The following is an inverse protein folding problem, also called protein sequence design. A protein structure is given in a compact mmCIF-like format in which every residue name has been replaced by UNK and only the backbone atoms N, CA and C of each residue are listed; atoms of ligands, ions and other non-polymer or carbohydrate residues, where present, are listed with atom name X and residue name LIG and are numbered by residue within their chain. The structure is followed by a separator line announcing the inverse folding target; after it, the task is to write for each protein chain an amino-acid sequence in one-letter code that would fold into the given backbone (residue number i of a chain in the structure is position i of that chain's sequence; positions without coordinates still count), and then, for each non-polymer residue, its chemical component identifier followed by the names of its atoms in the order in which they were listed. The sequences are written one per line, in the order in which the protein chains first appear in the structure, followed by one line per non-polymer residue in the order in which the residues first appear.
data_IF_907075391823
#
_entry.id   IF_907075391823
#
_cell.length_a   1.000
_cell.length_b   1.000
_cell.length_c   1.000
_cell.angle_alpha   90.00
_cell.angle_beta   90.00
_cell.angle_gamma   90.00
#
_symmetry.space_group_name_H-M   'P 1'
#
loop_
_entity.id
_entity.type
_entity.pdbx_description
1 polymer ?
#
# COMPACT_ATOMS: atom_id res chain seq x y z
N UNK A 1 14.06 14.83 2.48
CA UNK A 1 15.48 15.74 2.04
C UNK A 1 15.62 16.93 2.92
N UNK A 2 14.78 18.06 2.95
CA UNK A 2 14.57 18.67 4.17
C UNK A 2 14.69 18.32 5.56
N UNK A 3 14.44 17.39 5.91
CA UNK A 3 14.20 16.93 6.77
C UNK A 3 15.04 16.08 7.70
N UNK A 4 15.94 15.14 6.52
CA UNK A 4 16.91 14.49 6.64
C UNK A 4 18.64 15.44 6.71
N UNK A 5 18.40 16.77 6.10
CA UNK A 5 19.39 17.86 6.53
C UNK A 5 19.32 18.39 7.61
N UNK A 6 18.28 18.73 8.04
CA UNK A 6 17.58 19.51 9.51
C UNK A 6 18.76 18.46 10.99
N UNK A 7 18.49 17.03 10.38
CA UNK A 7 18.60 15.94 11.73
C UNK A 7 20.06 16.36 11.67
N UNK A 8 20.52 15.86 10.54
CA UNK A 8 21.82 15.41 10.42
C UNK A 8 22.76 16.74 10.43
N UNK A 9 22.76 17.77 9.98
CA UNK A 9 23.51 19.00 10.05
C UNK A 9 23.17 20.24 10.71
N UNK A 10 22.15 20.04 11.47
CA UNK A 10 21.82 21.18 12.47
C UNK A 10 21.56 20.72 13.75
N UNK A 11 20.38 19.74 14.02
CA UNK A 11 20.60 18.66 15.18
C UNK A 11 21.71 17.74 15.72
N UNK A 12 22.81 17.67 14.94
CA UNK A 12 23.84 16.50 14.78
C UNK A 12 23.58 15.19 15.21
N UNK A 13 22.48 14.63 14.67
CA UNK A 13 21.59 13.27 14.70
C UNK A 13 22.88 12.28 14.09
N UNK A 14 22.87 11.46 14.70
CA UNK A 14 24.25 10.75 14.04
C UNK A 14 23.13 9.29 13.47
N UNK A 15 22.65 10.21 12.19
CA UNK A 15 21.37 9.02 11.61
C UNK A 15 21.70 9.22 9.91
N UNK A 16 21.37 8.15 9.13
CA UNK A 16 21.80 8.39 7.22
C UNK A 16 20.90 8.49 6.84
N UNK A 17 20.38 8.82 5.68
CA UNK A 17 18.96 8.62 4.98
C UNK A 17 19.32 8.01 3.80
N UNK A 18 18.53 7.01 3.27
CA UNK A 18 18.81 6.33 2.58
C UNK A 18 17.57 6.73 1.06
N UNK A 19 17.76 7.21 -0.06
CA UNK A 19 16.40 7.04 -0.80
C UNK A 19 16.45 6.41 -2.21
N UNK A 20 15.43 6.18 -2.51
CA UNK A 20 15.21 5.57 -3.44
C UNK A 20 14.56 6.41 -4.27
N UNK A 21 15.29 6.90 -5.85
CA UNK A 21 14.72 7.58 -6.77
C UNK A 21 14.48 6.68 -7.92
N UNK A 22 13.46 7.35 -8.62
CA UNK A 22 12.73 6.79 -10.16
C UNK A 22 13.39 7.12 -11.12
N UNK A 23 13.28 6.26 -12.29
CA UNK A 23 13.64 6.92 -13.30
C UNK A 23 12.72 7.54 -14.58
N UNK A 24 11.15 7.05 -14.02
CA UNK A 24 10.03 6.75 -14.73
C UNK A 24 9.47 8.71 -14.15
N UNK A 25 9.35 9.35 -15.75
CA UNK A 25 8.21 10.18 -15.57
C UNK A 25 6.75 10.34 -15.34
N UNK A 26 6.48 10.84 -14.41
CA UNK A 26 4.81 10.94 -14.40
C UNK A 26 4.51 12.17 -13.65
N UNK A 27 3.24 12.93 -13.88
CA UNK A 27 2.54 13.84 -13.07
C UNK A 27 2.59 13.76 -11.86
N UNK A 28 3.42 14.82 -11.19
CA UNK A 28 3.47 15.22 -9.77
C UNK A 28 2.59 15.61 -9.16
N UNK A 29 1.58 15.41 -8.45
CA UNK A 29 1.07 16.07 -7.59
C UNK A 29 1.25 16.78 -6.47
N UNK A 30 0.31 17.82 -6.40
CA UNK A 30 0.35 18.58 -5.15
C UNK A 30 0.73 18.06 -4.28
N UNK A 31 1.28 18.59 -2.97
CA UNK A 31 1.39 17.63 -1.26
C UNK A 31 -0.26 18.02 -1.03
N UNK A 32 -0.94 16.89 -0.55
CA UNK A 32 -2.21 17.45 0.12
C UNK A 32 -1.75 18.14 1.36
N UNK A 33 -3.04 19.08 1.67
CA UNK A 33 -2.23 19.79 3.15
C UNK A 33 -2.54 18.76 4.22
N UNK A 34 -1.33 19.58 4.99
CA UNK A 34 -1.14 18.75 6.09
C UNK A 34 -0.45 17.31 6.36
N UNK A 35 0.53 16.71 5.42
CA UNK A 35 0.59 15.69 4.79
C UNK A 35 2.24 15.21 5.25
N UNK A 36 2.60 16.43 5.91
CA UNK A 36 3.88 16.52 5.81
C UNK A 36 4.35 15.66 6.82
N UNK A 37 3.80 15.16 8.36
CA UNK A 37 4.02 14.69 9.53
C UNK A 37 3.97 13.29 8.91
N UNK A 38 2.97 12.78 8.02
CA UNK A 38 2.56 11.28 7.49
C UNK A 38 3.85 10.79 6.37
N UNK A 39 4.23 12.43 5.75
CA UNK A 39 5.45 12.01 4.71
C UNK A 39 6.56 11.64 5.86
N UNK A 40 6.57 12.27 6.65
CA UNK A 40 7.85 11.85 7.34
C UNK A 40 8.01 10.48 8.42
N UNK A 41 6.65 9.81 8.41
CA UNK A 41 6.50 9.42 9.29
C UNK A 41 5.89 8.12 8.84
N UNK A 42 6.29 7.65 7.30
CA UNK A 42 6.04 6.90 6.44
C UNK A 42 4.56 6.51 5.50
N UNK A 43 3.72 7.10 6.38
CA UNK A 43 2.73 7.15 5.57
C UNK A 43 1.37 8.11 6.06
N UNK A 44 0.88 8.27 4.30
CA UNK A 44 -0.09 9.27 4.18
C UNK A 44 -1.38 8.85 3.22
N UNK A 45 -2.47 9.89 3.67
CA UNK A 45 -3.54 9.20 2.54
C UNK A 45 -3.13 10.20 1.28
N UNK A 46 -3.49 10.04 0.10
CA UNK A 46 -3.19 10.91 -1.10
C UNK A 46 -4.45 11.06 -1.83
N UNK A 47 -5.24 10.27 -1.78
CA UNK A 47 -6.22 10.19 -2.18
C UNK A 47 -7.75 10.01 -1.47
N UNK A 48 -8.77 10.12 -1.31
CA UNK A 48 -9.70 9.86 -0.57
C UNK A 48 -11.25 10.02 -1.45
N UNK A 49 -11.94 8.54 -1.76
CA UNK A 49 -13.00 8.19 -2.63
C UNK A 49 -14.36 9.19 -2.01
N UNK A 50 -14.70 9.86 -2.85
CA UNK A 50 -15.92 10.29 -3.39
C UNK A 50 -17.14 9.88 -2.62
N UNK A 51 -17.29 8.29 -2.69
CA UNK A 51 -18.19 7.82 -2.94
C UNK A 51 -18.50 6.99 -1.13
N UNK A 52 -19.76 7.82 -0.60
CA UNK A 52 -20.57 6.94 0.51
C UNK A 52 -20.80 5.45 0.55
N UNK A 53 -20.08 4.72 1.45
CA UNK A 53 -20.08 3.91 1.49
C UNK A 53 -19.60 3.18 2.41
N UNK A 54 -20.31 2.08 3.31
CA UNK A 54 -19.37 1.13 4.73
C UNK A 54 -18.87 0.33 4.02
N UNK A 55 -19.09 -0.73 3.68
CA UNK A 55 -19.16 -2.07 3.14
C UNK A 55 -18.11 -1.77 1.85
N UNK A 56 -18.42 -1.17 0.50
CA UNK A 56 -17.87 -1.58 -0.56
C UNK A 56 -16.67 -0.55 -0.39
N UNK A 57 -15.78 -0.63 0.52
CA UNK A 57 -14.65 0.57 0.25
C UNK A 57 -13.37 -0.68 -0.07
N UNK A 58 -12.18 0.02 -0.50
CA UNK A 58 -11.02 -0.51 -1.06
C UNK A 58 -9.98 0.47 -0.20
N UNK A 59 -8.58 0.33 0.57
CA UNK A 59 -7.83 1.20 0.90
C UNK A 59 -6.21 0.54 0.08
N UNK A 60 -6.07 0.98 -0.74
CA UNK A 60 -4.91 0.82 -1.43
C UNK A 60 -3.63 1.62 -1.39
N UNK A 61 -2.73 0.84 -1.09
CA UNK A 61 -1.08 1.33 -0.71
C UNK A 61 0.25 1.38 -1.67
N UNK A 62 0.61 2.43 -2.37
CA UNK A 62 1.26 2.29 -3.05
C UNK A 62 3.08 3.22 -2.15
N UNK A 63 4.16 2.64 -2.89
CA UNK A 63 4.96 3.48 -3.54
C UNK A 63 6.00 4.17 -4.21
N UNK A 64 6.00 5.26 -4.69
CA UNK A 64 6.62 5.34 -5.61
C UNK A 64 6.04 5.38 -6.96
N UNK A 65 7.07 4.72 -8.04
CA UNK A 65 6.34 4.55 -9.47
C UNK A 65 4.87 3.37 -8.99
N UNK A 66 4.54 3.12 -8.40
CA UNK A 66 3.86 1.81 -7.97
C UNK A 66 2.24 2.66 -7.44
N UNK A 67 2.67 3.73 -6.70
CA UNK A 67 1.14 4.91 -5.97
C UNK A 67 0.67 5.25 -7.28
N UNK A 68 1.18 5.15 -8.76
CA UNK A 68 0.11 5.58 -9.92
C UNK A 68 -0.51 4.35 -10.51
N UNK A 69 -0.25 2.86 -10.14
CA UNK A 69 -0.97 1.60 -10.70
C UNK A 69 -1.83 1.68 -8.98
N UNK A 70 -1.41 1.89 -8.06
CA UNK A 70 -2.64 2.04 -7.16
C UNK A 70 -3.81 3.24 -7.24
N UNK A 71 -3.54 4.62 -8.06
CA UNK A 71 -4.40 5.45 -7.83
C UNK A 71 -5.14 4.59 -9.54
N UNK A 72 -4.57 4.03 -10.56
CA UNK A 72 -5.43 3.62 -11.85
C UNK A 72 -5.88 2.57 -11.07
N UNK A 73 -6.13 1.40 -9.94
CA UNK A 73 -6.49 0.75 -9.83
C UNK A 73 -7.84 1.47 -8.99
N UNK A 74 -7.79 2.09 -8.14
CA UNK A 74 -8.75 3.29 -7.43
C UNK A 74 -9.61 3.47 -8.69
N UNK A 75 -9.34 4.42 -9.90
CA UNK A 75 -10.20 4.04 -10.55
C UNK A 75 -11.02 3.02 -11.36
N UNK A 76 -10.50 2.37 -11.70
CA UNK A 76 -10.93 0.96 -12.22
C UNK A 76 -12.30 0.40 -11.07
N UNK A 77 -11.93 0.53 -9.96
CA UNK A 77 -12.89 -0.02 -8.64
C UNK A 77 -13.68 0.54 -8.68
N UNK A 78 -13.75 2.13 -8.79
CA UNK A 78 -14.74 2.91 -8.72
C UNK A 78 -15.63 3.07 -10.23
N UNK A 79 -15.05 2.95 -11.43
CA UNK A 79 -15.68 2.96 -12.12
C UNK A 79 -16.58 2.12 -12.89
N UNK A 80 -16.39 0.55 -12.76
CA UNK A 80 -16.14 -0.38 -13.43
C UNK A 80 -17.04 -1.56 -12.33
N UNK A 81 -16.71 -1.50 -10.74
CA UNK A 81 -17.60 -2.46 -9.98
C UNK A 81 -18.06 -1.24 -8.94
N UNK A 82 -18.31 -0.21 -8.55
CA UNK A 82 -18.89 0.18 -7.65
C UNK A 82 -18.30 0.75 -6.33
N UNK A 83 -16.53 0.10 -6.20
CA UNK A 83 -16.10 -0.22 -5.02
C UNK A 83 -15.70 1.74 -4.74
N UNK A 84 -15.48 1.73 -3.32
CA UNK A 84 -14.53 3.24 -2.94
C UNK A 84 -13.24 2.94 -2.73
N UNK A 85 -12.29 3.51 -3.36
CA UNK A 85 -11.11 3.69 -2.89
C UNK A 85 -10.38 4.64 -2.42
N UNK A 86 -10.05 4.54 -1.35
CA UNK A 86 -8.93 5.55 -1.16
C UNK A 86 -7.88 4.67 -1.21
N UNK A 87 -6.73 5.95 -1.65
CA UNK A 87 -5.47 5.64 -2.00
C UNK A 87 -3.99 6.70 -0.65
N UNK A 88 -3.42 5.33 -0.56
CA UNK A 88 -2.56 5.61 0.63
C UNK A 88 -0.91 5.92 -0.27
N UNK A 89 0.00 6.28 -0.06
CA UNK A 89 1.71 6.51 -0.04
C UNK A 89 1.75 6.13 0.88
N UNK A 90 2.89 5.05 0.68
CA UNK A 90 3.91 5.01 1.92
C UNK A 90 5.37 5.47 1.36
N UNK A 91 5.64 6.22 2.49
CA UNK A 91 7.01 7.12 2.19
C UNK A 91 8.17 6.00 3.27
N UNK A 92 7.70 5.10 3.66
CA UNK A 92 8.90 4.62 4.37
C UNK A 92 8.37 3.50 5.05
N UNK A 93 8.31 2.39 4.55
CA UNK A 93 8.02 0.85 5.34
C UNK A 93 9.00 0.50 6.91
N UNK A 94 10.51 0.84 6.31
CA UNK A 94 11.11 1.13 7.48
C UNK A 94 10.70 1.81 8.85
N UNK A 95 10.64 3.11 8.87
CA UNK A 95 9.94 3.96 9.82
C UNK A 95 8.73 3.84 10.17
N UNK A 96 7.60 2.75 9.56
CA UNK A 96 6.76 2.39 10.24
C UNK A 96 7.01 1.18 11.10
N UNK A 97 7.66 0.02 10.10
CA UNK A 97 8.22 -0.97 11.26
C UNK A 97 9.05 -0.56 12.52
N UNK A 98 9.96 0.10 12.27
CA UNK A 98 11.03 0.41 13.94
C UNK A 98 9.58 1.27 14.92
N UNK A 99 8.51 2.48 14.38
CA UNK A 99 7.98 2.69 15.40
C UNK A 99 7.21 1.61 16.08
N UNK A 100 6.50 0.78 15.02
CA UNK A 100 5.42 -0.36 15.53
C UNK A 100 6.43 -0.95 16.66
N UNK A 101 7.57 -1.66 15.78
CA UNK A 101 8.32 -2.71 16.82
C UNK A 101 8.85 -1.57 18.45
N UNK A 102 8.85 -0.18 18.72
CA UNK A 102 9.35 0.38 19.31
C UNK A 102 7.53 0.50 20.34
N UNK A 103 6.40 0.66 19.70
CA UNK A 103 5.17 0.65 20.54
C UNK A 103 4.57 -0.76 20.98
N UNK A 104 5.25 -1.75 20.51
CA UNK A 104 4.82 -3.58 20.95
C UNK A 104 5.80 -3.44 21.88
N UNK A 105 7.17 -3.04 21.81
CA UNK A 105 8.03 -3.16 22.76
C UNK A 105 7.79 -2.50 24.15
N UNK A 106 7.37 -1.54 23.71
CA UNK A 106 6.86 -0.69 25.06
C UNK A 106 5.49 -1.17 26.06
N UNK A 107 4.05 -1.41 24.70
CA UNK A 107 2.94 -2.58 25.36
C UNK A 107 3.76 -3.65 26.25
N UNK A 108 4.47 -3.98 25.77
CA UNK A 108 5.08 -5.44 26.39
C UNK A 108 5.65 -5.29 27.79
N UNK A 109 6.25 -4.33 27.87
CA UNK A 109 6.64 -4.19 29.24
C UNK A 109 5.70 -3.32 30.08
N UNK A 110 5.01 -2.73 29.70
CA UNK A 110 3.64 -1.75 30.54
C UNK A 110 2.11 -2.20 30.46
N UNK A 111 2.44 -3.83 31.00
CA UNK A 111 0.94 -4.26 30.65
C UNK A 111 -0.07 -4.06 31.90
N UNK A 112 0.11 -2.85 32.50
CA UNK A 112 -0.57 -2.50 33.12
C UNK A 112 -1.40 -1.27 33.11
N UNK A 113 -0.45 -0.23 31.64
CA UNK A 113 -1.16 0.77 31.08
C UNK A 113 -1.93 0.65 29.93
N UNK A 114 -2.08 1.40 29.86
CA UNK A 114 -3.15 1.31 28.37
C UNK A 114 -1.98 1.59 27.27
N UNK A 115 -2.27 0.47 26.14
CA UNK A 115 -1.84 0.40 25.51
C UNK A 115 -1.65 1.36 24.31
N UNK A 116 -0.95 1.72 23.75
CA UNK A 116 -0.22 2.66 22.89
C UNK A 116 -0.49 2.28 21.67
N UNK A 117 -0.89 3.00 20.43
CA UNK A 117 -1.26 2.55 19.18
C UNK A 117 -0.23 2.87 18.33
N UNK A 118 0.05 2.15 16.96
CA UNK A 118 1.51 2.65 16.39
C UNK A 118 0.70 3.73 14.93
N UNK A 119 1.44 4.28 14.71
CA UNK A 119 1.06 5.08 13.81
C UNK A 119 0.56 4.30 12.37
N UNK A 120 0.50 4.09 12.13
CA UNK A 120 -0.07 2.69 10.69
C UNK A 120 -1.65 2.86 11.53
N UNK A 121 -1.77 2.30 12.44
CA UNK A 121 -3.46 1.88 12.82
C UNK A 121 -4.06 2.52 13.69
N UNK A 122 -3.45 4.63 13.95
CA UNK A 122 -3.77 5.44 14.00
C UNK A 122 -4.11 6.26 12.58
N UNK A 123 -3.12 5.73 12.10
CA UNK A 123 -3.97 6.77 10.26
C UNK A 123 -5.14 5.52 9.58
N UNK A 124 -5.07 4.27 9.92
CA UNK A 124 -6.51 3.29 9.62
C UNK A 124 -7.55 3.12 11.18
N UNK A 125 -7.53 4.01 12.00
CA UNK A 125 -8.72 2.92 12.87
C UNK A 125 -9.83 3.23 12.48
N UNK A 126 -10.38 4.38 11.59
CA UNK A 126 -11.59 3.67 11.06
C UNK A 126 -11.70 3.57 9.64
N UNK A 127 -10.93 2.70 9.07
CA UNK A 127 -10.52 2.27 7.82
C UNK A 127 -11.50 1.12 8.03
N UNK A 128 -12.09 0.57 7.01
CA UNK A 128 -13.24 -0.59 6.52
C UNK A 128 -12.81 -1.05 4.82
N UNK A 129 -13.20 -2.35 4.68
CA UNK A 129 -13.09 -3.14 3.48
C UNK A 129 -11.79 -3.40 3.53
N UNK A 130 -11.68 -3.53 2.06
CA UNK A 130 -10.64 -4.24 1.71
C UNK A 130 -9.32 -3.17 1.63
N UNK A 131 -7.76 -4.46 1.91
CA UNK A 131 -7.14 -3.43 2.14
C UNK A 131 -5.63 -4.32 1.04
N UNK A 132 -5.01 -3.36 0.74
CA UNK A 132 -4.22 -4.19 -0.87
C UNK A 132 -2.91 -3.39 -0.89
N UNK A 133 -1.84 -3.75 -0.57
CA UNK A 133 -0.77 -2.92 -0.95
C UNK A 133 0.75 -3.48 -1.77
N UNK A 134 0.94 -2.74 -2.20
CA UNK A 134 1.88 -2.91 -3.60
C UNK A 134 2.53 -2.38 -3.66
N UNK A 135 3.64 -3.16 -3.79
CA UNK A 135 5.25 -2.26 -3.96
C UNK A 135 6.14 -2.64 -5.35
N UNK A 136 7.71 -1.99 -5.46
CA UNK A 136 8.06 -2.71 -6.46
C UNK A 136 9.09 -3.33 -6.14
N UNK A 137 9.08 -3.89 -4.61
CA UNK A 137 9.73 -4.70 -4.13
C UNK A 137 9.55 -6.32 -3.60
N UNK A 138 9.95 -6.75 -3.48
CA UNK A 138 9.24 -8.49 -2.52
C UNK A 138 8.26 -7.78 -1.52
N UNK A 139 7.77 -9.17 -1.50
CA UNK A 139 6.33 -9.00 -0.84
C UNK A 139 6.62 -8.75 0.88
N UNK A 140 7.91 -9.19 1.48
CA UNK A 140 8.82 -8.99 2.44
C UNK A 140 8.15 -8.02 3.13
N UNK A 141 8.79 -6.74 2.18
CA UNK A 141 9.02 -5.52 2.33
C UNK A 141 7.12 -4.61 3.05
N UNK A 142 6.27 -4.94 2.47
CA UNK A 142 4.85 -4.41 2.76
C UNK A 142 4.87 -6.01 4.19
N UNK A 143 4.85 -6.79 3.78
CA UNK A 143 4.58 -8.18 5.18
C UNK A 143 5.35 -7.36 6.68
N UNK A 144 6.38 -6.90 6.29
CA UNK A 144 7.26 -6.60 7.60
C UNK A 144 6.08 -5.53 8.61
N UNK A 145 4.59 -4.73 7.93
CA UNK A 145 4.28 -3.67 8.45
C UNK A 145 2.59 -4.41 8.81
N UNK A 146 2.36 -5.16 8.32
CA UNK A 146 1.18 -5.85 8.11
C UNK A 146 0.64 -6.22 9.10
N UNK A 147 0.85 -6.52 10.57
CA UNK A 147 0.44 -6.58 11.18
C UNK A 147 -0.24 -5.70 12.30
N UNK A 148 -0.02 -4.38 11.95
CA UNK A 148 -0.57 -3.45 12.48
C UNK A 148 -1.94 -2.66 11.87
N UNK A 149 -2.20 -3.26 10.29
CA UNK A 149 -3.21 -2.75 9.78
C UNK A 149 -4.33 -3.36 10.69
N UNK A 150 -6.05 -3.27 10.29
CA UNK A 150 -6.74 -3.24 11.11
C UNK A 150 -7.32 -5.11 10.52
N UNK A 151 -6.75 -5.19 9.75
CA UNK A 151 -7.02 -6.85 9.02
C UNK A 151 -5.52 -6.94 8.22
N UNK A 152 -5.33 -7.97 7.84
CA UNK A 152 -4.62 -8.55 7.23
C UNK A 152 -4.58 -8.30 5.76
N UNK A 153 -3.90 -7.16 5.20
CA UNK A 153 -3.72 -6.93 3.80
C UNK A 153 -3.30 -7.87 2.87
N UNK A 154 -3.83 -7.81 2.04
CA UNK A 154 -3.16 -8.41 0.43
C UNK A 154 -1.75 -7.82 0.29
N UNK A 155 -0.69 -8.34 0.02
CA UNK A 155 0.27 -7.70 -0.13
C UNK A 155 1.00 -8.59 -1.87
N UNK A 156 1.54 -7.19 -2.44
CA UNK A 156 1.64 -7.25 -3.59
C UNK A 156 3.24 -6.69 -3.63
N UNK A 157 3.76 -7.68 -4.78
CA UNK A 157 5.47 -7.22 -4.58
C UNK A 157 5.88 -8.00 -6.05
N UNK A 158 7.31 -7.87 -6.41
CA UNK A 158 8.19 -8.46 -7.12
C UNK A 158 8.89 -9.29 -7.13
N UNK A 159 8.85 -10.13 -5.95
CA UNK A 159 9.23 -11.55 -6.06
C UNK A 159 9.75 -12.21 -7.37
N UNK A 160 11.06 -12.72 -7.20
CA UNK A 160 11.62 -13.28 -8.75
C UNK A 160 13.10 -12.45 -9.19
N UNK A 161 13.21 -12.94 -10.18
CA UNK A 161 13.97 -12.84 -10.90
C UNK A 161 13.84 -11.84 -11.85
N UNK A 162 14.51 -10.21 -12.07
CA UNK A 162 14.42 -9.62 -12.79
C UNK A 162 14.35 -10.05 -14.20
N UNK A 163 13.48 -9.09 -15.24
CA UNK A 163 13.56 -9.65 -16.60
C UNK A 163 13.55 -8.31 -17.74
N UNK A 164 14.06 -8.13 -18.84
CA UNK A 164 14.15 -7.46 -19.98
C UNK A 164 12.61 -6.97 -20.52
N UNK A 165 12.29 -6.01 -20.36
CA UNK A 165 10.76 -6.10 -21.13
C UNK A 165 10.28 -4.92 -20.71
N UNK A 166 8.97 -4.39 -21.41
CA UNK A 166 8.63 -2.92 -21.07
C UNK A 166 7.94 -2.72 -19.29
N UNK A 167 8.15 -1.45 -19.28
CA UNK A 167 7.59 -1.25 -17.70
C UNK A 167 5.67 -2.20 -17.90
N UNK A 168 4.87 -1.81 -18.24
CA UNK A 168 3.56 -2.34 -17.71
C UNK A 168 3.85 -4.03 -18.44
N UNK A 169 4.28 -4.53 -19.16
CA UNK A 169 4.64 -5.83 -19.17
C UNK A 169 5.23 -6.48 -17.94
N UNK A 170 6.17 -5.98 -16.92
CA UNK A 170 7.10 -6.47 -16.25
C UNK A 170 5.98 -6.12 -14.90
N UNK A 171 5.23 -5.39 -14.72
CA UNK A 171 4.13 -4.77 -13.40
C UNK A 171 3.09 -5.74 -13.50
N UNK A 172 2.59 -6.48 -14.76
CA UNK A 172 1.75 -7.22 -15.16
C UNK A 172 2.50 -8.66 -15.06
N UNK A 173 3.84 -8.85 -15.06
CA UNK A 173 4.39 -10.01 -14.68
C UNK A 173 4.81 -10.17 -13.41
N UNK A 174 4.94 -9.24 -12.91
CA UNK A 174 4.93 -9.15 -11.24
C UNK A 174 3.95 -9.41 -10.19
N UNK A 175 2.84 -9.13 -11.25
CA UNK A 175 1.62 -8.86 -10.10
C UNK A 175 1.20 -7.77 -9.37
N UNK A 176 1.70 -6.50 -9.71
CA UNK A 176 1.60 -5.24 -9.28
C UNK A 176 1.17 -4.48 -10.17
N UNK A 177 0.56 -4.26 -10.87
CA UNK A 177 -0.11 -3.91 -11.80
C UNK A 177 -1.57 -2.97 -11.56
N UNK A 178 -2.31 -1.60 -12.17
CA UNK A 178 -3.19 -1.52 -11.78
C UNK A 178 -4.63 -2.56 -11.57
N UNK A 179 -4.84 -3.34 -12.62
CA UNK A 179 -5.47 -4.76 -12.80
C UNK A 179 -5.58 -5.67 -11.57
N UNK A 180 -4.39 -6.19 -11.67
CA UNK A 180 -3.84 -7.01 -10.23
C UNK A 180 -4.43 -6.54 -9.00
N UNK A 181 -3.90 -5.25 -8.74
CA UNK A 181 -4.15 -3.99 -7.82
C UNK A 181 -5.75 -4.43 -7.32
N UNK A 182 -6.78 -3.78 -8.35
CA UNK A 182 -7.91 -3.65 -8.29
C UNK A 182 -8.60 -5.17 -8.28
N UNK A 183 -8.01 -6.40 -8.37
CA UNK A 183 -8.68 -7.45 -8.61
C UNK A 183 -8.42 -8.19 -7.14
N UNK A 184 -7.13 -7.62 -6.55
CA UNK A 184 -7.01 -8.51 -5.05
C UNK A 184 -8.06 -7.67 -4.16
N UNK A 185 -8.36 -6.24 -4.62
CA UNK A 185 -8.99 -5.45 -3.43
C UNK A 185 -10.72 -6.58 -3.36
N UNK A 186 -10.76 -6.77 -4.96
CA UNK A 186 -12.39 -7.36 -5.63
C UNK A 186 -12.50 -8.75 -4.67
N UNK A 187 -11.24 -9.35 -4.51
CA UNK A 187 -11.25 -10.98 -3.98
C UNK A 187 -11.36 -10.66 -2.88
N UNK A 188 -10.71 -9.06 -1.79
CA UNK A 188 -10.73 -9.43 -0.22
C UNK A 188 -11.91 -9.25 -0.21
N UNK A 189 -12.76 -7.69 -0.52
CA UNK A 189 -14.38 -7.73 -0.13
C UNK A 189 -15.00 -9.47 -0.38
N UNK A 190 -14.73 -9.93 -1.81
CA UNK A 190 -15.72 -11.05 -1.81
C UNK A 190 -15.74 -12.12 -0.19
N UNK A 191 -14.41 -11.92 0.01
CA UNK A 191 -13.88 -12.96 1.42
C UNK A 191 -14.41 -12.46 2.36
N UNK A 192 -15.06 -11.04 2.82
CA UNK A 192 -15.61 -10.50 3.92
C UNK A 192 -16.74 -10.46 3.14
N UNK A 193 -17.31 -11.32 2.18
CA UNK A 193 -19.14 -10.93 2.10
C UNK A 193 -19.37 -9.75 1.68
N UNK A 194 -18.83 -8.56 1.31
CA UNK A 194 -19.19 -7.59 1.45
C UNK A 194 -19.34 -7.00 -0.75
N UNK A 195 -18.89 -8.06 -1.61
CA UNK A 195 -18.86 -8.43 -2.52
C UNK A 195 -19.63 -9.95 -3.31
N UNK A 196 -20.09 -10.23 -4.49
CA UNK A 196 -20.49 -11.64 -4.78
C UNK A 196 -19.44 -12.33 -5.68
N UNK A 197 -19.19 -13.46 -5.33
CA UNK A 197 -18.35 -14.14 -6.16
C UNK A 197 -18.58 -14.03 -7.61
N UNK A 198 -19.15 -13.85 -8.19
CA UNK A 198 -19.59 -13.81 -9.66
C UNK A 198 -19.45 -12.32 -10.14
N UNK A 199 -19.11 -11.50 -9.31
CA UNK A 199 -18.34 -10.17 -10.02
C UNK A 199 -16.65 -10.39 -9.64
N UNK A 200 -16.20 -11.29 -8.76
CA UNK A 200 -14.74 -11.49 -8.84
C UNK A 200 -14.56 -12.60 -10.20
N UNK A 201 -15.38 -13.39 -10.68
CA UNK A 201 -15.18 -13.83 -11.55
C UNK A 201 -15.00 -13.15 -12.94
N UNK A 202 -16.56 -12.48 -12.86
CA UNK A 202 -16.12 -11.89 -14.52
C UNK A 202 -15.29 -10.50 -14.28
N UNK A 203 -14.67 -10.30 -13.03
CA UNK A 203 -13.28 -8.91 -12.84
C UNK A 203 -12.29 -9.94 -13.47
N UNK A 204 -11.67 -11.52 -12.72
CA UNK A 204 -10.77 -11.78 -13.59
C UNK A 204 -10.52 -11.70 -15.21
N UNK A 205 -11.78 -12.31 -15.69
CA UNK A 205 -12.22 -11.94 -17.12
C UNK A 205 -11.60 -10.68 -17.43
N UNK A 206 -12.02 -9.57 -17.01
CA UNK A 206 -12.09 -8.03 -17.84
C UNK A 206 -11.34 -7.78 -17.74
N UNK A 207 -10.16 -8.22 -16.18
CA UNK A 207 -8.76 -7.64 -15.55
C UNK A 207 -7.85 -8.31 -16.07
N UNK A 208 -7.77 -9.47 -17.22
CA UNK A 208 -7.02 -10.20 -17.61
C UNK A 208 -5.81 -11.17 -16.94
N UNK A 209 -6.73 -11.63 -15.93
CA UNK A 209 -5.84 -12.12 -15.14
C UNK A 209 -5.83 -13.89 -15.06
N UNK A 210 -4.72 -14.21 -15.23
CA UNK A 210 -3.95 -15.27 -15.94
C UNK A 210 -3.89 -16.19 -14.69
N UNK A 211 -4.81 -17.04 -14.26
CA UNK A 211 -4.45 -17.91 -13.19
C UNK A 211 -3.86 -19.72 -12.89
N UNK A 212 -3.85 -19.46 -14.34
CA UNK A 212 -2.39 -20.58 -14.65
C UNK A 212 -1.11 -20.22 -14.83
N UNK A 213 -0.93 -18.72 -14.69
CA UNK A 213 0.47 -18.02 -15.07
C UNK A 213 1.55 -18.71 -13.74
N UNK A 214 2.85 -18.99 -14.36
CA UNK A 214 3.50 -19.49 -13.07
C UNK A 214 3.71 -18.89 -12.28
N UNK A 215 3.89 -18.63 -10.83
CA UNK A 215 4.42 -18.25 -9.90
C UNK A 215 5.74 -17.54 -10.31
N UNK A 216 6.27 -15.76 -10.14
CA UNK A 216 6.73 -15.31 -10.77
C UNK A 216 8.59 -15.56 -9.94
N UNK A 217 8.28 -16.27 -9.02
CA UNK A 217 9.54 -16.35 -8.14
C UNK A 217 9.72 -18.07 -8.91
N UNK A 218 9.02 -18.87 -9.82
CA UNK A 218 9.38 -19.98 -10.30
C UNK A 218 9.57 -20.43 -11.68
N UNK A 219 8.96 -19.17 -12.42
CA UNK A 219 9.27 -18.53 -13.35
C UNK A 219 10.28 -18.60 -14.40
#
# INVERSE_FOLDING_TARGET
IKEGIRRMYVEEEDVIFYLTVQNENYPMPQMPENAEEGILKGLYRVQTSAKRTKTKRAHLFGSASILTEAMAAAQILETDYGVAADVWSITSYKQLHEEGAEVERWNLLHPGEAPRETYLSQCLAAAQGAFVVASDYVKVLPDMVARWFPRSPVTLGTDGFGRSESRDALRHFFEVDAQTIAYAALVDLCRQGHLDAKIVTQAQSDLQIDVNKPNPVRS
#
